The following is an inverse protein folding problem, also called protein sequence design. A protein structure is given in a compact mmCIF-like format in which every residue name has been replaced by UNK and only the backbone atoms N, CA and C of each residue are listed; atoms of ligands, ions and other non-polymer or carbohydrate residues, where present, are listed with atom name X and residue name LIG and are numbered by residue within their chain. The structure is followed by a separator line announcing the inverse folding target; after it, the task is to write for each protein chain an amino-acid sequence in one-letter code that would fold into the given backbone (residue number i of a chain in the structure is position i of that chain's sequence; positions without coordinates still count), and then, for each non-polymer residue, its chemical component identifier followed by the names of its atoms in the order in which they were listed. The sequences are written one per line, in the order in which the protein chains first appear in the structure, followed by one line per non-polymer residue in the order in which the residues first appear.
data_IF_913153008928
#
_entry.id   IF_913153008928
#
_cell.length_a   1.000
_cell.length_b   1.000
_cell.length_c   1.000
_cell.angle_alpha   90.00
_cell.angle_beta   90.00
_cell.angle_gamma   90.00
#
_symmetry.space_group_name_H-M   'P 1'
#
loop_
_entity.id
_entity.type
_entity.pdbx_description
1 polymer ?
#
# COMPACT_ATOMS: atom_id res chain seq x y z
N UNK A 1 2.08 28.06 5.60
CA UNK A 1 2.55 27.89 4.75
C UNK A 1 3.57 26.26 4.92
N UNK A 2 3.63 26.45 6.33
CA UNK A 2 4.59 25.34 6.89
C UNK A 2 4.01 23.70 6.77
N UNK A 3 2.65 23.88 7.11
CA UNK A 3 2.10 22.42 7.29
C UNK A 3 1.94 21.84 6.18
N UNK A 4 2.00 22.71 4.74
CA UNK A 4 1.98 22.07 3.70
C UNK A 4 3.14 21.45 3.40
N UNK A 5 4.08 22.16 3.55
CA UNK A 5 5.51 21.76 3.43
C UNK A 5 6.02 20.70 4.54
N UNK A 6 5.65 20.26 5.29
CA UNK A 6 5.43 19.82 6.56
C UNK A 6 4.76 18.28 5.74
N UNK A 7 3.49 18.05 5.14
CA UNK A 7 2.76 17.35 4.40
C UNK A 7 3.60 16.67 3.01
N UNK A 8 4.34 17.70 2.41
CA UNK A 8 5.39 17.39 0.98
C UNK A 8 6.58 16.58 1.95
N UNK A 9 7.23 16.67 2.86
CA UNK A 9 8.61 16.29 3.64
C UNK A 9 7.95 14.72 3.77
N UNK A 10 6.75 14.40 4.78
CA UNK A 10 6.48 13.41 4.83
C UNK A 10 5.99 12.27 3.63
N UNK A 11 4.90 13.14 2.71
CA UNK A 11 5.63 12.11 1.21
C UNK A 11 6.71 11.96 0.70
N UNK A 12 7.46 12.68 0.62
CA UNK A 12 8.65 12.36 0.09
C UNK A 12 10.02 11.79 1.15
N UNK A 13 9.99 11.50 2.22
CA UNK A 13 10.32 10.82 3.32
C UNK A 13 10.03 9.65 4.08
N UNK A 14 8.54 9.30 3.69
CA UNK A 14 7.85 7.98 3.89
C UNK A 14 8.98 6.95 3.55
N UNK A 15 9.44 6.27 3.64
CA UNK A 15 9.79 4.94 3.53
C UNK A 15 8.72 3.98 3.14
N UNK A 16 8.57 3.32 1.83
CA UNK A 16 7.59 2.29 1.92
C UNK A 16 7.96 1.34 0.72
N UNK A 17 7.43 0.43 1.06
CA UNK A 17 7.71 -1.06 -0.31
C UNK A 17 7.57 -0.61 -1.57
N UNK A 18 8.42 -1.42 -2.75
CA UNK A 18 7.80 -1.24 -3.61
C UNK A 18 6.91 -1.64 -5.02
N UNK A 19 5.86 -1.92 -4.26
CA UNK A 19 4.70 -2.10 -4.52
C UNK A 19 3.49 -1.28 -4.00
N UNK A 20 4.12 0.07 -3.12
CA UNK A 20 2.95 1.27 -3.24
C UNK A 20 3.56 1.71 -4.51
N UNK A 21 2.22 2.68 -5.06
CA UNK A 21 2.48 3.27 -6.31
C UNK A 21 3.28 4.70 -5.57
N UNK A 22 3.68 5.31 -6.38
CA UNK A 22 3.98 7.28 -6.33
C UNK A 22 2.93 7.87 -5.80
N UNK A 23 3.31 8.64 -5.07
CA UNK A 23 1.90 10.08 -4.72
C UNK A 23 2.75 11.33 -4.92
N UNK A 24 2.69 12.43 -5.64
CA UNK A 24 3.81 13.69 -6.10
C UNK A 24 3.93 14.15 -4.99
N UNK A 25 5.60 14.45 -4.51
CA UNK A 25 6.03 14.95 -3.84
C UNK A 25 6.05 16.76 -3.63
N UNK A 26 5.58 17.26 -4.21
CA UNK A 26 5.23 18.32 -4.56
C UNK A 26 3.62 18.96 -4.50
N UNK A 27 2.96 17.96 -3.56
CA UNK A 27 1.35 17.53 -3.99
C UNK A 27 1.10 19.07 -3.00
N UNK A 28 -0.10 19.48 -4.01
CA UNK A 28 -0.84 21.05 -3.51
C UNK A 28 -0.24 21.90 -4.23
N UNK A 29 0.97 22.07 -5.24
CA UNK A 29 1.26 22.57 -5.55
C UNK A 29 1.14 22.60 -7.38
N UNK A 30 0.83 23.93 -8.08
CA UNK A 30 0.58 23.66 -9.37
C UNK A 30 1.15 22.95 -10.35
N UNK A 31 2.60 22.89 -10.45
CA UNK A 31 3.04 21.46 -10.61
C UNK A 31 3.19 20.25 -10.66
N UNK A 32 2.15 19.65 -9.36
CA UNK A 32 1.83 18.76 -9.24
C UNK A 32 1.29 17.86 -10.30
N UNK A 33 0.48 18.64 -10.97
CA UNK A 33 -0.51 17.90 -12.10
C UNK A 33 -2.36 17.67 -11.15
N UNK A 34 -3.06 16.79 -11.45
CA UNK A 34 -4.06 16.24 -10.70
C UNK A 34 -3.75 15.07 -10.31
N UNK A 35 -4.01 14.68 -9.22
CA UNK A 35 -4.06 13.88 -8.36
C UNK A 35 -5.10 12.76 -8.67
N UNK A 36 -4.84 11.32 -9.00
CA UNK A 36 -5.64 10.66 -9.16
C UNK A 36 -6.16 9.81 -8.32
N UNK A 37 -7.17 8.90 -8.60
CA UNK A 37 -8.03 8.16 -7.12
C UNK A 37 -7.08 7.54 -6.65
N UNK A 38 -5.64 6.68 -7.30
CA UNK A 38 -5.09 5.47 -6.05
C UNK A 38 -4.24 6.41 -5.71
N UNK A 39 -3.70 7.92 -5.82
CA UNK A 39 -2.94 8.84 -5.35
C UNK A 39 -3.53 9.25 -4.06
N UNK A 40 -5.18 9.67 -4.75
CA UNK A 40 -5.97 9.96 -3.39
C UNK A 40 -5.92 9.10 -1.99
N UNK A 41 -6.19 7.62 -2.33
CA UNK A 41 -6.35 6.66 -1.67
C UNK A 41 -4.90 5.92 -0.82
N UNK A 42 -3.98 6.39 -1.35
CA UNK A 42 -2.52 6.72 -0.51
C UNK A 42 -2.19 7.50 0.34
N UNK A 43 -2.85 9.18 -0.34
CA UNK A 43 -2.48 10.13 0.68
C UNK A 43 -3.34 9.73 1.69
N UNK A 44 -4.87 9.10 1.86
CA UNK A 44 -5.60 9.05 2.81
C UNK A 44 -5.20 8.18 3.77
N UNK A 45 -4.98 6.83 3.34
CA UNK A 45 -3.92 5.91 3.84
C UNK A 45 -2.81 5.58 4.65
N UNK A 46 -2.00 6.64 4.02
CA UNK A 46 -0.92 6.53 4.36
C UNK A 46 0.00 7.56 4.93
N UNK A 47 -0.18 8.74 4.25
CA UNK A 47 0.68 10.23 4.38
C UNK A 47 -0.16 11.06 4.86
N UNK A 48 -1.06 11.55 4.92
CA UNK A 48 -2.34 12.44 5.93
C UNK A 48 -2.49 12.10 7.08
N UNK A 49 -2.63 10.96 7.51
CA UNK A 49 -2.78 10.75 8.63
C UNK A 49 -1.51 10.63 9.47
N UNK A 50 -0.54 10.36 8.55
CA UNK A 50 0.54 10.53 9.64
C UNK A 50 1.04 12.43 9.50
N UNK A 51 1.00 12.66 8.61
CA UNK A 51 1.88 14.40 8.93
C UNK A 51 0.35 14.68 9.84
N UNK A 52 -0.55 14.75 9.75
CA UNK A 52 -1.62 15.60 10.50
C UNK A 52 -1.58 15.45 11.60
N UNK A 53 -1.43 13.72 12.04
CA UNK A 53 -1.21 13.47 13.12
C UNK A 53 -0.29 14.25 13.97
N UNK A 54 1.26 14.09 13.39
CA UNK A 54 2.09 14.46 14.31
C UNK A 54 2.25 16.18 13.63
N UNK A 55 2.05 16.87 13.10
CA UNK A 55 1.23 18.19 13.34
C UNK A 55 0.45 19.07 14.64
N UNK A 56 -1.02 18.32 14.62
CA UNK A 56 -1.72 18.79 15.15
C UNK A 56 -1.79 18.02 16.97
N UNK A 57 -1.94 16.62 17.29
CA UNK A 57 -1.95 15.78 18.13
C UNK A 57 -0.97 16.19 19.36
N UNK A 58 0.23 16.69 18.92
CA UNK A 58 1.16 17.22 20.38
C UNK A 58 0.38 18.71 20.47
N UNK A 59 -0.05 19.23 19.38
CA UNK A 59 0.06 21.51 19.14
C UNK A 59 0.00 21.94 20.58
N UNK A 60 0.16 22.89 21.24
CA UNK A 60 0.72 23.77 22.56
C UNK A 60 -0.20 24.79 22.07
N UNK A 61 -0.72 25.81 22.53
CA UNK A 61 -1.16 27.18 22.95
C UNK A 61 -2.80 27.33 22.30
N UNK A 62 -3.19 28.55 22.43
CA UNK A 62 -4.28 28.87 22.16
C UNK A 62 -5.48 28.14 20.79
N UNK A 63 -4.94 27.79 20.18
CA UNK A 63 -5.49 26.87 18.62
C UNK A 63 -5.39 25.44 18.92
N UNK A 64 -4.85 25.14 20.36
CA UNK A 64 -4.73 23.51 20.33
C UNK A 64 -5.96 22.90 20.22
N UNK A 65 -7.16 23.56 20.86
CA UNK A 65 -8.22 22.83 20.78
C UNK A 65 -9.12 22.61 19.77
N UNK A 66 -8.59 23.94 18.48
CA UNK A 66 -9.43 23.67 17.52
C UNK A 66 -8.57 22.71 16.32
N UNK A 67 -7.49 22.80 16.53
CA UNK A 67 -6.53 22.09 15.61
C UNK A 67 -6.72 20.11 16.21
N UNK A 68 -7.25 20.34 17.45
CA UNK A 68 -7.47 18.90 17.90
C UNK A 68 -8.81 18.39 17.22
N UNK A 69 -9.97 19.08 17.04
CA UNK A 69 -11.19 19.00 16.61
C UNK A 69 -10.86 18.67 14.76
N UNK A 70 -10.02 19.51 13.88
CA UNK A 70 -9.81 19.02 12.86
C UNK A 70 -8.98 17.94 12.72
N UNK A 71 -8.14 17.83 13.13
CA UNK A 71 -7.80 16.44 13.82
C UNK A 71 -8.45 15.00 13.49
N UNK A 72 -9.35 14.91 14.54
CA UNK A 72 -10.54 13.92 14.70
C UNK A 72 -11.05 13.94 13.76
N UNK A 73 -11.91 15.05 13.20
CA UNK A 73 -12.94 14.99 12.19
C UNK A 73 -11.99 14.37 10.68
N UNK A 74 -10.91 14.73 10.49
CA UNK A 74 -10.02 14.48 9.08
C UNK A 74 -9.56 13.20 9.46
N UNK A 75 -9.19 12.51 10.66
CA UNK A 75 -9.03 11.08 11.00
C UNK A 75 -10.31 10.25 10.75
N UNK A 76 -11.53 10.56 11.23
CA UNK A 76 -12.47 10.28 10.97
C UNK A 76 -12.47 9.24 9.50
N UNK A 77 -12.20 10.79 8.71
CA UNK A 77 -12.32 10.36 7.27
C UNK A 77 -11.14 9.16 6.84
N UNK A 78 -10.09 9.26 7.41
CA UNK A 78 -8.98 8.09 6.82
C UNK A 78 -9.47 7.49 7.94
N UNK A 79 -9.51 6.43 8.21
CA UNK A 79 -9.93 5.55 9.14
C UNK A 79 -11.02 4.79 8.26
N UNK A 80 -12.01 5.90 8.12
CA UNK A 80 -13.19 5.53 6.97
C UNK A 80 -12.40 4.77 5.73
N UNK A 81 -11.47 5.38 4.78
CA UNK A 81 -11.28 5.00 3.94
C UNK A 81 -9.95 3.81 3.80
N UNK A 82 -9.30 3.72 5.23
CA UNK A 82 -8.82 2.68 5.81
C UNK A 82 -9.48 1.47 5.51
N UNK A 83 -10.67 1.35 6.63
CA UNK A 83 -11.45 0.05 6.61
C UNK A 83 -12.04 0.10 5.08
N UNK A 84 -12.22 0.74 4.24
CA UNK A 84 -12.82 0.12 2.49
C UNK A 84 -12.08 -0.24 2.02
N UNK A 85 -10.65 0.36 2.21
CA UNK A 85 -8.82 -0.20 1.44
C UNK A 85 -9.06 -1.35 1.55
N UNK A 86 -9.22 -2.42 2.67
CA UNK A 86 -9.25 -3.50 3.16
C UNK A 86 -9.80 -4.63 1.87
N UNK A 87 -8.78 -5.76 2.21
CA UNK A 87 -9.22 -7.27 1.38
C UNK A 87 -10.47 -7.90 2.01
N UNK A 88 -10.97 -7.33 3.01
CA UNK A 88 -11.61 -8.24 3.82
C UNK A 88 -12.88 -7.79 4.66
N UNK A 89 -14.12 -7.69 4.19
CA UNK A 89 -15.03 -6.71 5.16
C UNK A 89 -15.34 -7.56 6.47
N UNK A 90 -15.99 -7.34 7.29
CA UNK A 90 -16.99 -7.75 8.17
C UNK A 90 -17.97 -6.69 8.78
N UNK A 91 -19.08 -7.34 9.73
CA UNK A 91 -20.37 -6.41 10.25
C UNK A 91 -19.85 -5.77 11.05
N UNK A 92 -18.91 -5.58 11.46
CA UNK A 92 -18.34 -4.40 12.95
C UNK A 92 -17.22 -3.50 12.06
N UNK A 93 -16.82 -3.95 11.43
CA UNK A 93 -15.87 -3.05 10.17
C UNK A 93 -16.63 -2.43 9.04
N UNK A 94 -18.07 -2.24 9.04
CA UNK A 94 -19.13 -1.81 8.14
C UNK A 94 -19.63 -0.80 8.88
N UNK A 95 -20.13 -1.49 10.34
CA UNK A 95 -20.51 -0.19 11.08
C UNK A 95 -19.45 0.82 11.68
N UNK A 96 -18.67 0.01 12.02
CA UNK A 96 -17.42 1.57 12.27
C UNK A 96 -16.92 2.66 11.08
N UNK A 97 -17.08 1.92 9.88
CA UNK A 97 -17.28 2.59 8.47
C UNK A 97 -18.47 3.56 8.66
N UNK A 98 -19.25 3.15 8.89
CA UNK A 98 -20.59 4.46 9.12
C UNK A 98 -20.42 5.38 9.96
N UNK A 99 -19.76 4.84 11.42
CA UNK A 99 -19.85 5.77 12.03
C UNK A 99 -18.68 6.84 12.07
N UNK A 100 -17.80 6.33 11.53
CA UNK A 100 -16.75 7.58 11.17
C UNK A 100 -17.27 8.29 9.78
N UNK A 101 -17.91 8.10 9.17
CA UNK A 101 -18.27 8.58 8.04
C UNK A 101 -19.45 9.35 8.26
N UNK A 102 -20.50 9.18 9.76
CA UNK A 102 -21.38 9.69 10.16
C UNK A 102 -21.12 11.08 10.93
N UNK A 103 -19.30 11.21 11.67
CA UNK A 103 -19.00 11.79 12.23
C UNK A 103 -18.22 12.71 11.15
N UNK A 104 -18.11 12.04 10.56
CA UNK A 104 -17.17 13.33 9.20
C UNK A 104 -18.08 14.46 9.12
N UNK A 105 -19.24 13.74 8.37
CA UNK A 105 -20.49 14.43 7.69
C UNK A 105 -21.07 15.44 8.87
N UNK A 106 -21.86 15.24 9.55
CA UNK A 106 -22.24 15.64 10.90
C UNK A 106 -21.27 16.93 11.18
N UNK A 107 -20.24 17.22 11.06
CA UNK A 107 -18.89 18.52 11.60
C UNK A 107 -18.78 19.09 10.48
N UNK A 108 -18.78 18.18 9.29
CA UNK A 108 -18.06 18.99 7.37
C UNK A 108 -18.26 20.84 7.89
N UNK A 109 -19.95 21.12 7.42
CA UNK A 109 -20.20 22.45 7.63
C UNK A 109 -19.90 23.19 8.90
N UNK A 110 -20.00 22.86 9.82
CA UNK A 110 -18.97 23.62 10.98
C UNK A 110 -17.67 24.46 10.73
N UNK A 111 -16.61 22.68 10.89
CA UNK A 111 -15.27 23.16 11.17
C UNK A 111 -14.97 23.68 9.42
N UNK A 112 -15.75 23.20 7.86
CA UNK A 112 -15.33 24.15 7.35
C UNK A 112 -16.80 24.87 6.58
N UNK A 113 -17.35 26.14 7.09
CA UNK A 113 -18.65 26.67 6.25
C UNK A 113 -18.33 27.07 5.04
N UNK A 114 -17.43 26.75 3.90
CA UNK A 114 -17.36 27.17 2.61
C UNK A 114 -17.86 25.71 2.01
N UNK A 115 -18.18 24.83 2.65
CA UNK A 115 -18.97 23.72 2.02
C UNK A 115 -20.23 23.63 2.01
N UNK A 116 -21.23 24.92 2.66
CA UNK A 116 -22.16 24.78 2.88
C UNK A 116 -23.34 25.12 1.83
N UNK A 117 -22.08 25.93 0.81
CA UNK A 117 -22.68 26.16 -0.87
C UNK A 117 -21.50 25.81 -1.55
N UNK A 118 -22.23 24.82 -2.69
CA UNK A 118 -23.71 23.84 -3.24
C UNK A 118 -23.67 23.50 -1.91
N UNK A 119 -24.97 23.36 -1.54
CA UNK A 119 -25.46 22.03 -0.10
C UNK A 119 -25.34 20.67 -0.29
N UNK A 120 -25.49 20.39 -1.46
CA UNK A 120 -25.79 19.35 -1.65
C UNK A 120 -24.15 18.54 -2.59
N UNK A 121 -23.41 17.69 -2.01
CA UNK A 121 -22.37 17.07 -2.81
C UNK A 121 -22.99 15.92 -2.83
N UNK A 122 -22.61 14.66 -4.05
CA UNK A 122 -22.97 13.64 -4.43
C UNK A 122 -22.26 12.58 -3.60
N UNK A 123 -21.05 12.87 -3.18
CA UNK A 123 -19.70 12.20 -3.22
C UNK A 123 -20.17 11.47 -1.35
N UNK A 124 -20.45 12.54 -0.47
CA UNK A 124 -20.93 12.53 0.31
C UNK A 124 -22.08 11.79 0.38
N UNK A 125 -23.16 11.96 0.18
CA UNK A 125 -24.49 10.72 -0.24
C UNK A 125 -23.90 9.53 -0.73
N UNK A 126 -23.55 9.39 -1.30
CA UNK A 126 -22.50 7.90 -1.88
C UNK A 126 -21.82 7.46 -0.85
N UNK A 127 -20.82 7.98 -0.06
CA UNK A 127 -20.04 7.50 1.03
C UNK A 127 -21.26 7.24 2.01
N UNK A 128 -22.60 7.50 2.13
CA UNK A 128 -23.15 6.79 3.11
C UNK A 128 -24.01 5.56 2.88
N UNK A 129 -23.76 4.92 1.59
CA UNK A 129 -24.09 3.95 0.97
C UNK A 129 -22.93 2.70 0.70
N UNK A 130 -22.03 3.14 0.96
CA UNK A 130 -20.36 1.83 0.99
C UNK A 130 -20.81 1.11 2.35
N UNK A 131 -21.65 1.75 3.14
CA UNK A 131 -21.78 0.56 4.31
C UNK A 131 -22.64 -0.56 3.77
N UNK A 132 -23.90 -0.47 3.19
CA UNK A 132 -24.37 -1.50 2.90
C UNK A 132 -23.50 -2.71 1.87
N UNK A 133 -23.21 -1.45 0.82
CA UNK A 133 -22.05 -1.96 0.04
C UNK A 133 -20.95 -2.94 0.71
N UNK A 134 -20.64 -3.04 1.75
CA UNK A 134 -19.95 -3.53 2.72
C UNK A 134 -20.43 -4.13 3.09
N UNK A 135 -21.69 -5.04 3.54
CA UNK A 135 -22.37 -5.75 3.85
C UNK A 135 -23.08 -6.99 2.86
N UNK A 136 -23.37 -6.14 1.63
CA UNK A 136 -23.96 -7.17 0.80
C UNK A 136 -22.70 -7.54 -0.43
N UNK A 137 -21.95 -6.89 -0.46
CA UNK A 137 -20.74 -7.35 -1.72
C UNK A 137 -19.43 -7.45 -0.90
N UNK A 138 -19.35 -7.42 -0.21
CA UNK A 138 -17.78 -7.65 0.87
C UNK A 138 -17.03 -6.58 0.32
N UNK A 139 -15.77 -6.72 0.71
CA UNK A 139 -14.77 -5.50 0.58
C UNK A 139 -14.51 -4.81 -0.61
N UNK A 140 -14.80 -3.62 -0.70
CA UNK A 140 -14.75 -2.42 -1.55
C UNK A 140 -14.03 -2.92 -3.09
N UNK A 141 -12.75 -3.59 -3.14
CA UNK A 141 -12.06 -4.06 -3.93
C UNK A 141 -12.24 -5.45 -4.61
N UNK A 142 -13.47 -5.81 -4.19
CA UNK A 142 -14.37 -6.67 -4.87
C UNK A 142 -15.02 -6.17 -6.05
N UNK A 143 -15.31 -4.94 -6.21
CA UNK A 143 -16.32 -4.24 -6.47
C UNK A 143 -16.14 -3.20 -7.09
N UNK A 144 -14.97 -2.00 -6.68
CA UNK A 144 -13.99 -0.60 -7.30
C UNK A 144 -13.96 -0.93 -8.66
N UNK A 145 -14.03 0.44 -9.65
CA UNK A 145 -13.99 0.24 -10.51
C UNK A 145 -12.42 0.17 -11.33
N UNK A 146 -11.47 0.41 -10.69
CA UNK A 146 -9.70 0.24 -10.82
C UNK A 146 -9.52 -0.78 -11.79
N UNK A 147 -9.79 -2.05 -11.72
CA UNK A 147 -9.57 -3.38 -12.62
C UNK A 147 -9.87 -2.99 -13.66
N UNK A 148 -11.72 -2.49 -13.72
CA UNK A 148 -12.36 -2.08 -15.56
C UNK A 148 -11.53 -0.73 -16.09
N UNK A 149 -11.54 0.09 -15.28
CA UNK A 149 -10.56 1.10 -15.64
C UNK A 149 -9.27 0.55 -16.22
N UNK A 150 -8.57 0.25 -15.66
CA UNK A 150 -6.97 -0.49 -16.17
C UNK A 150 -7.44 -0.83 -17.28
N UNK A 151 -8.61 -1.71 -17.18
CA UNK A 151 -8.46 -2.83 -18.99
C UNK A 151 -9.15 -1.77 -19.58
N UNK A 152 -10.14 -1.09 -19.32
CA UNK A 152 -10.05 0.18 -20.62
C UNK A 152 -9.32 0.32 -21.05
N UNK A 153 -8.15 1.25 -20.39
CA UNK A 153 -7.59 1.75 -20.29
C UNK A 153 -5.81 1.22 -21.35
N UNK A 154 -5.63 -0.14 -21.17
CA UNK A 154 -5.25 -1.24 -21.97
C UNK A 154 -6.38 -1.80 -23.63
N UNK A 155 -7.20 -1.75 -23.79
CA UNK A 155 -7.89 -2.34 -24.89
C UNK A 155 -8.12 -0.54 -26.05
N UNK A 156 -7.91 0.52 -25.00
CA UNK A 156 -8.20 2.16 -25.70
C UNK A 156 -6.68 1.75 -26.65
N UNK A 157 -5.35 1.32 -26.15
CA UNK A 157 -4.14 1.13 -26.86
C UNK A 157 -4.10 0.42 -28.26
N UNK A 158 -5.25 -0.55 -28.13
CA UNK A 158 -4.88 -1.10 -29.28
C UNK A 158 -5.01 -0.64 -30.35
N UNK A 159 -4.03 -0.65 -31.60
CA UNK A 159 -4.32 0.32 -32.80
C UNK A 159 -5.85 -0.33 -33.69
N UNK A 160 -6.67 -0.27 -34.12
CA UNK A 160 -7.89 -0.41 -34.67
C UNK A 160 -7.51 0.12 -35.89
N UNK A 161 -6.62 0.68 -36.80
CA UNK A 161 -6.56 1.19 -37.80
C UNK A 161 -7.57 2.04 -38.21
N UNK A 162 -8.42 2.60 -37.45
CA UNK A 162 -9.50 3.65 -37.63
C UNK A 162 -10.51 3.17 -37.66
N UNK A 163 -11.00 1.90 -38.00
CA UNK A 163 -11.45 0.56 -38.03
C UNK A 163 -13.20 1.40 -37.13
N UNK A 164 -14.38 1.65 -37.69
CA UNK A 164 -15.02 2.20 -37.21
C UNK A 164 -16.40 0.72 -36.80
N UNK A 165 -17.47 0.58 -35.81
CA UNK A 165 -18.89 -0.15 -35.98
C UNK A 165 -17.82 -1.57 -35.72
N UNK A 166 -18.51 -2.74 -35.96
CA UNK A 166 -18.33 -3.95 -35.58
C UNK A 166 -17.12 -4.63 -36.00
N UNK A 167 -16.28 -3.68 -36.67
CA UNK A 167 -14.83 -4.03 -36.81
C UNK A 167 -13.98 -3.45 -35.74
N UNK A 168 -14.12 -2.42 -35.47
CA UNK A 168 -13.62 -1.97 -34.27
C UNK A 168 -13.59 -2.67 -33.44
N UNK A 169 -14.74 -3.26 -32.39
CA UNK A 169 -15.03 -4.36 -31.35
C UNK A 169 -14.22 -5.78 -31.75
N UNK A 170 -14.72 -5.64 -32.73
CA UNK A 170 -14.07 -7.36 -33.53
C UNK A 170 -12.12 -7.17 -33.59
N UNK A 171 -11.60 -5.82 -33.83
CA UNK A 171 -10.03 -5.97 -34.12
C UNK A 171 -9.45 -5.79 -32.25
N UNK A 172 -10.14 -4.77 -31.56
CA UNK A 172 -10.12 -5.29 -30.11
C UNK A 172 -10.10 -6.46 -29.57
N UNK A 173 -11.32 -7.40 -29.86
CA UNK A 173 -11.71 -8.70 -29.22
C UNK A 173 -10.39 -9.22 -29.03
N UNK A 174 -10.18 -9.60 -31.11
CA UNK A 174 -8.94 -10.71 -31.63
C UNK A 174 -8.10 -10.42 -30.73
N UNK A 175 -7.62 -9.11 -30.73
CA UNK A 175 -5.94 -8.95 -30.49
C UNK A 175 -6.03 -8.91 -28.75
N UNK A 176 -7.63 -8.87 -27.96
CA UNK A 176 -7.28 -9.13 -26.65
C UNK A 176 -7.01 -10.20 -26.16
N UNK A 177 -7.90 -11.33 -26.70
CA UNK A 177 -7.64 -12.91 -26.97
C UNK A 177 -6.27 -13.32 -27.29
N UNK A 178 -5.57 -13.10 -28.62
CA UNK A 178 -4.48 -13.61 -28.85
C UNK A 178 -3.39 -12.77 -27.95
N UNK A 179 -3.10 -12.11 -27.17
CA UNK A 179 -2.12 -10.92 -25.92
C UNK A 179 -2.45 -12.36 -24.75
N UNK A 180 -3.95 -12.75 -24.62
CA UNK A 180 -3.99 -13.56 -23.38
C UNK A 180 -3.65 -14.98 -23.48
N UNK A 181 -4.00 -15.47 -24.82
CA UNK A 181 -3.16 -16.77 -25.56
C UNK A 181 -1.75 -17.14 -25.47
N UNK A 182 -1.23 -15.76 -25.93
CA UNK A 182 0.40 -15.55 -25.53
C UNK A 182 0.59 -16.07 -24.35
N UNK A 183 0.35 -14.99 -23.37
CA UNK A 183 0.29 -14.83 -22.17
C UNK A 183 0.44 -16.45 -21.37
N UNK A 184 -0.38 -16.77 -21.75
CA UNK A 184 -0.90 -18.08 -21.28
C UNK A 184 0.46 -18.92 -21.35
N UNK A 185 0.82 -18.97 -22.82
CA UNK A 185 1.83 -19.95 -23.45
C UNK A 185 3.19 -19.32 -23.19
N UNK A 186 3.67 -18.08 -22.74
CA UNK A 186 5.34 -17.85 -22.28
C UNK A 186 4.77 -18.24 -20.64
N UNK A 187 3.84 -18.21 -19.57
CA UNK A 187 3.46 -18.69 -18.73
C UNK A 187 4.41 -19.70 -18.03
N UNK A 188 3.58 -21.09 -19.02
CA UNK A 188 3.47 -22.46 -18.90
C UNK A 188 4.74 -23.04 -18.39
N UNK A 189 5.13 -23.75 -17.63
CA UNK A 189 6.04 -24.61 -18.04
C UNK A 189 6.59 -25.38 -19.18
N UNK A 190 7.50 -25.43 -19.96
CA UNK A 190 7.88 -25.80 -20.86
C UNK A 190 7.43 -24.84 -22.17
N UNK A 191 7.64 -23.65 -22.15
CA UNK A 191 7.22 -22.76 -22.80
C UNK A 191 8.56 -22.61 -23.76
N UNK A 192 8.08 -23.07 -25.46
CA UNK A 192 8.66 -23.10 -26.79
C UNK A 192 9.92 -22.10 -26.70
N UNK A 193 11.19 -22.11 -26.85
CA UNK A 193 12.52 -21.45 -26.83
C UNK A 193 12.06 -20.00 -27.67
N UNK A 194 11.77 -20.19 -29.03
CA UNK A 194 11.19 -19.24 -30.09
C UNK A 194 10.36 -18.27 -29.38
N UNK A 195 9.22 -18.72 -28.47
CA UNK A 195 8.38 -17.55 -28.00
C UNK A 195 9.28 -16.94 -26.80
N UNK A 196 10.35 -17.25 -25.90
CA UNK A 196 10.88 -16.84 -25.42
C UNK A 196 11.90 -15.14 -26.04
N UNK A 197 12.78 -16.21 -27.47
CA UNK A 197 13.18 -14.86 -27.94
C UNK A 197 12.48 -14.02 -28.72
N UNK A 198 11.32 -13.79 -28.80
CA UNK A 198 10.61 -13.10 -29.55
C UNK A 198 9.66 -12.47 -28.09
N UNK A 199 10.10 -12.50 -26.99
CA UNK A 199 9.53 -11.80 -25.88
C UNK A 199 9.09 -10.47 -26.31
N UNK A 200 10.62 -9.89 -26.40
CA UNK A 200 10.62 -8.12 -26.66
C UNK A 200 9.49 -7.80 -27.35
N UNK A 201 9.62 -8.44 -28.43
CA UNK A 201 8.79 -7.98 -29.50
C UNK A 201 7.35 -8.00 -29.23
N UNK A 202 6.60 -9.09 -28.96
CA UNK A 202 5.35 -9.80 -28.46
C UNK A 202 5.11 -8.59 -27.57
N UNK A 203 5.55 -8.30 -26.41
CA UNK A 203 5.59 -7.14 -25.43
C UNK A 203 5.21 -5.73 -25.89
N UNK A 204 5.72 -5.22 -27.29
CA UNK A 204 5.84 -4.46 -27.16
C UNK A 204 4.52 -4.16 -28.39
N UNK A 205 4.10 -5.07 -29.08
CA UNK A 205 3.37 -5.01 -30.10
C UNK A 205 2.22 -5.15 -29.43
N UNK A 206 2.04 -5.78 -28.47
CA UNK A 206 0.76 -5.81 -27.18
C UNK A 206 0.25 -4.73 -26.70
N UNK A 207 1.38 -4.03 -26.11
CA UNK A 207 1.53 -2.85 -25.48
C UNK A 207 1.10 -3.44 -23.51
N UNK A 208 1.75 -4.62 -23.27
CA UNK A 208 1.27 -5.26 -22.46
C UNK A 208 2.60 -5.96 -21.70
N UNK A 209 2.52 -5.77 -20.42
CA UNK A 209 3.47 -6.61 -19.72
C UNK A 209 3.33 -8.28 -20.34
N UNK A 210 4.29 -9.03 -20.18
CA UNK A 210 4.15 -10.18 -20.66
C UNK A 210 4.24 -11.44 -19.42
N UNK A 211 4.92 -10.85 -18.41
CA UNK A 211 5.38 -11.26 -17.01
C UNK A 211 7.00 -11.36 -17.06
N UNK A 212 7.49 -11.36 -16.18
CA UNK A 212 9.00 -10.99 -15.45
C UNK A 212 9.73 -12.65 -15.80
N UNK A 213 9.86 -13.13 -16.66
CA UNK A 213 10.97 -14.24 -16.90
C UNK A 213 11.53 -13.43 -17.46
N UNK A 214 12.95 -13.04 -16.40
CA UNK A 214 14.46 -12.46 -17.26
C UNK A 214 14.63 -13.92 -17.82
N UNK A 215 15.30 -14.11 -18.40
CA UNK A 215 15.81 -15.52 -18.97
C UNK A 215 16.95 -16.03 -17.89
N UNK A 216 16.21 -17.24 -17.60
CA UNK A 216 17.09 -17.87 -16.25
C UNK A 216 18.05 -18.21 -16.54
N UNK A 217 19.38 -18.10 -15.75
CA UNK A 217 20.62 -18.00 -16.19
C UNK A 217 20.18 -19.53 -15.07
N UNK A 218 20.32 -20.28 -16.07
CA UNK A 218 20.15 -21.97 -15.43
C UNK A 218 21.38 -22.16 -15.22
N UNK A 219 21.83 -21.82 -13.80
CA UNK A 219 22.78 -22.50 -13.45
C UNK A 219 22.64 -23.60 -13.03
N UNK A 220 23.39 -24.60 -12.92
CA UNK A 220 23.20 -26.49 -13.13
C UNK A 220 23.75 -26.96 -12.02
N UNK A 221 22.84 -28.08 -11.32
CA UNK A 221 23.17 -29.00 -10.67
C UNK A 221 24.51 -28.97 -10.54
N UNK A 222 24.65 -28.45 -8.68
CA UNK A 222 25.96 -29.04 -7.93
C UNK A 222 25.39 -29.17 -6.71
N UNK A 223 25.67 -30.39 -6.21
CA UNK A 223 25.42 -31.34 -4.83
C UNK A 223 26.62 -30.46 -4.35
N UNK A 224 26.26 -29.34 -3.46
CA UNK A 224 27.30 -28.76 -2.64
C UNK A 224 26.43 -28.10 -1.13
N UNK A 225 26.62 -28.41 -0.07
CA UNK A 225 25.51 -27.89 1.15
C UNK A 225 26.04 -26.40 1.11
N UNK A 226 25.38 -26.04 0.04
CA UNK A 226 25.78 -24.40 -0.09
C UNK A 226 24.55 -23.74 0.52
N UNK A 227 24.18 -22.94 1.69
CA UNK A 227 23.85 -21.98 2.37
C UNK A 227 24.03 -20.75 1.25
N UNK A 228 23.06 -20.03 0.64
CA UNK A 228 22.63 -19.06 -0.16
C UNK A 228 22.49 -17.98 0.25
N UNK A 229 22.84 -16.76 0.49
CA UNK A 229 22.45 -15.41 0.58
C UNK A 229 22.24 -14.65 -0.28
N UNK A 230 20.67 -14.63 -1.08
CA UNK A 230 20.02 -13.70 -1.97
C UNK A 230 19.57 -12.48 -1.43
N UNK A 231 19.53 -11.31 -2.57
CA UNK A 231 19.39 -9.87 -2.17
C UNK A 231 18.01 -10.02 -2.21
N UNK A 232 16.65 -10.68 -2.77
CA UNK A 232 15.52 -10.72 -2.43
C UNK A 232 14.81 -12.22 -2.26
N UNK A 233 14.16 -12.07 -1.75
CA UNK A 233 12.78 -13.24 -2.04
C UNK A 233 11.50 -13.33 -1.87
N UNK A 234 10.67 -13.94 -2.66
CA UNK A 234 9.29 -13.78 -3.03
C UNK A 234 8.68 -14.66 -2.24
N UNK A 235 7.75 -14.45 -1.54
CA UNK A 235 6.89 -15.51 -0.61
C UNK A 235 5.15 -15.04 -0.84
N UNK A 236 4.67 -15.62 -1.15
CA UNK A 236 2.85 -15.15 -1.35
C UNK A 236 2.50 -14.57 -2.58
N UNK A 237 3.27 -14.11 -3.43
CA UNK A 237 3.35 -13.42 -4.34
C UNK A 237 4.07 -12.20 -3.61
N UNK A 238 4.34 -11.32 -2.63
CA UNK A 238 4.97 -10.52 -2.15
C UNK A 238 6.38 -10.36 -2.17
N UNK A 239 7.42 -9.56 -2.75
CA UNK A 239 9.09 -9.49 -2.88
C UNK A 239 9.48 -8.87 -1.90
N UNK A 240 10.54 -9.39 -0.70
CA UNK A 240 11.05 -9.09 -0.09
C UNK A 240 12.61 -8.91 -0.11
N UNK A 241 13.26 -7.99 0.47
CA UNK A 241 14.74 -8.13 0.30
C UNK A 241 15.66 -7.58 1.21
N UNK A 242 16.63 -7.75 1.40
CA UNK A 242 17.39 -7.19 2.81
C UNK A 242 17.86 -5.40 2.83
N UNK A 243 17.83 -4.69 3.58
CA UNK A 243 18.01 -3.12 4.08
C UNK A 243 18.63 -2.68 2.96
N UNK A 244 19.77 -3.55 2.27
CA UNK A 244 21.15 -2.55 1.78
C UNK A 244 20.21 -2.63 -0.04
N UNK A 245 19.43 -3.58 -0.16
CA UNK A 245 18.95 -3.61 -1.70
C UNK A 245 18.03 -2.86 -1.47
N UNK A 246 16.80 -2.72 -0.98
CA UNK A 246 15.55 -1.62 -0.86
C UNK A 246 15.39 -1.74 0.40
N UNK A 247 15.24 -0.85 1.21
CA UNK A 247 15.05 -0.36 2.75
C UNK A 247 13.47 -0.76 2.60
N UNK A 248 12.54 -0.09 2.07
CA UNK A 248 11.51 -0.16 1.88
C UNK A 248 10.86 -1.89 2.03
N UNK A 249 11.30 -2.89 1.27
CA UNK A 249 11.60 -4.26 1.08
C UNK A 249 11.88 -4.89 2.07
N UNK A 250 12.60 -4.21 2.45
CA UNK A 250 13.16 -4.89 4.49
C UNK A 250 12.16 -4.55 5.61
N UNK A 251 11.48 -3.57 5.24
CA UNK A 251 10.13 -3.37 6.48
C UNK A 251 9.49 -4.18 6.79
N UNK A 252 9.43 -4.55 7.66
CA UNK A 252 8.34 -5.93 8.27
C UNK A 252 7.82 -5.90 9.29
N UNK A 253 6.21 -6.16 9.45
CA UNK A 253 5.93 -6.73 10.82
C UNK A 253 5.84 -8.21 10.50
N UNK A 254 6.41 -8.72 11.97
CA UNK A 254 6.75 -10.25 12.20
C UNK A 254 5.89 -10.73 13.36
N UNK A 255 5.38 -12.13 13.55
CA UNK A 255 5.13 -12.46 14.49
C UNK A 255 6.56 -13.56 15.37
N UNK A 256 6.37 -13.25 16.81
CA UNK A 256 8.03 -14.13 16.89
C UNK A 256 7.22 -15.00 17.69
N UNK A 257 7.28 -16.64 16.72
CA UNK A 257 6.88 -17.76 17.19
C UNK A 257 6.64 -18.17 18.73
N UNK A 258 8.10 -17.81 19.28
CA UNK A 258 8.25 -18.06 20.79
C UNK A 258 7.71 -17.21 21.45
N UNK A 259 7.36 -15.96 21.45
CA UNK A 259 6.79 -14.90 22.54
C UNK A 259 4.98 -15.00 22.25
N UNK A 260 4.64 -15.16 20.79
CA UNK A 260 4.03 -14.77 20.55
C UNK A 260 3.58 -13.41 20.03
N UNK A 261 4.54 -12.52 20.44
CA UNK A 261 4.68 -11.16 20.00
C UNK A 261 4.59 -10.92 18.78
N UNK A 262 4.17 -9.28 18.23
CA UNK A 262 4.15 -9.11 16.93
C UNK A 262 5.74 -7.68 17.54
N UNK A 263 6.29 -7.75 16.43
CA UNK A 263 7.69 -6.78 16.38
C UNK A 263 7.21 -6.14 14.93
N UNK A 264 8.47 -5.14 14.62
CA UNK A 264 8.72 -4.50 13.60
C UNK A 264 10.37 -4.93 13.63
N UNK A 265 10.55 -4.90 12.30
CA UNK A 265 11.93 -4.60 12.23
C UNK A 265 12.38 -4.94 10.61
N UNK A 266 13.87 -4.52 9.98
CA UNK A 266 14.19 -4.32 9.33
C UNK A 266 15.13 -5.86 8.59
N UNK A 267 14.56 -6.61 7.22
CA UNK A 267 15.27 -7.64 7.36
C UNK A 267 17.41 -7.27 6.97
N UNK A 268 17.76 -8.13 7.84
CA UNK A 268 19.51 -7.42 6.91
C UNK A 268 19.63 -8.46 6.10
N UNK A 269 19.02 -9.70 6.48
CA UNK A 269 19.82 -10.98 5.63
C UNK A 269 18.86 -12.08 5.27
N UNK A 270 18.97 -12.86 4.28
CA UNK A 270 18.27 -13.24 4.00
C UNK A 270 18.86 -14.64 3.32
N UNK A 271 18.84 -16.31 4.40
CA UNK A 271 19.55 -17.06 4.02
C UNK A 271 18.12 -18.15 3.52
N UNK A 272 19.36 -19.26 2.52
CA UNK A 272 18.18 -20.24 2.14
C UNK A 272 19.35 -21.51 2.50
N UNK A 273 18.86 -22.10 3.11
CA UNK A 273 19.67 -23.60 3.44
C UNK A 273 18.90 -25.14 3.24
N UNK A 274 19.30 -25.42 2.07
CA UNK A 274 18.13 -26.42 1.28
C UNK A 274 17.10 -26.15 0.99
N UNK A 275 15.58 -26.43 1.75
CA UNK A 275 14.42 -25.70 1.38
C UNK A 275 14.01 -24.68 2.51
N UNK A 276 14.82 -24.62 3.83
CA UNK A 276 14.45 -23.43 4.40
C UNK A 276 14.96 -22.48 4.13
N UNK A 277 14.05 -21.76 4.28
CA UNK A 277 14.24 -19.77 4.50
C UNK A 277 14.42 -19.19 5.43
N UNK A 278 15.08 -18.66 6.10
CA UNK A 278 15.46 -17.37 7.77
C UNK A 278 15.41 -16.64 6.83
N UNK A 279 14.79 -15.05 7.30
CA UNK A 279 15.04 -14.01 7.22
C UNK A 279 16.09 -13.50 8.58
N UNK A 280 16.87 -12.87 9.07
CA UNK A 280 17.51 -12.15 9.74
C UNK A 280 17.00 -10.84 10.01
N UNK A 281 16.38 -10.39 11.00
CA UNK A 281 15.49 -9.19 10.97
C UNK A 281 15.85 -8.44 12.44
N UNK A 282 16.80 -7.33 12.02
CA UNK A 282 16.99 -6.76 12.95
C UNK A 282 15.96 -5.40 13.41
N UNK A 283 15.29 -5.54 14.81
CA UNK A 283 14.14 -5.35 15.36
C UNK A 283 14.34 -3.59 15.37
N UNK A 284 13.29 -3.28 15.38
CA UNK A 284 13.11 -1.84 15.28
C UNK A 284 13.35 -1.31 16.91
N UNK A 285 14.11 -0.45 17.20
CA UNK A 285 14.01 -0.16 19.23
C UNK A 285 12.27 0.57 19.23
N UNK A 286 12.11 0.13 20.48
CA UNK A 286 10.71 0.84 21.05
C UNK A 286 10.92 1.82 21.77
N UNK A 287 9.64 2.80 21.51
CA UNK A 287 9.53 3.95 22.03
C UNK A 287 10.12 4.61 23.01
N UNK A 288 11.01 5.66 23.33
CA UNK A 288 11.91 5.80 24.31
C UNK A 288 11.07 6.18 25.57
N UNK A 289 11.68 5.95 26.60
CA UNK A 289 10.21 5.88 28.08
C UNK A 289 10.58 7.45 27.75
N UNK A 290 8.91 7.85 28.21
CA UNK A 290 8.52 8.97 28.71
C UNK A 290 7.98 10.13 27.05
N UNK A 291 8.36 9.74 26.20
CA UNK A 291 7.77 9.58 24.82
C UNK A 291 6.02 8.96 24.61
N UNK A 292 5.40 9.73 24.61
CA UNK A 292 3.88 9.08 23.85
C UNK A 292 4.10 8.71 22.00
N UNK A 293 2.72 7.43 22.10
CA UNK A 293 2.29 7.69 20.80
C UNK A 293 0.91 8.26 20.85
N UNK A 294 0.90 9.10 19.78
CA UNK A 294 -0.25 10.15 19.51
C UNK A 294 -0.82 8.99 18.11
N UNK A 295 -1.00 8.73 17.57
CA UNK A 295 -1.49 7.02 17.08
C UNK A 295 -2.46 6.11 17.52
N UNK A 296 -2.15 6.46 18.87
CA UNK A 296 -2.56 5.35 19.88
C UNK A 296 -4.10 5.04 19.77
N UNK A 297 -5.21 6.81 19.78
CA UNK A 297 -5.96 6.77 19.57
C UNK A 297 -7.10 6.67 18.42
N UNK A 298 -6.03 5.86 17.28
CA UNK A 298 -7.27 6.15 15.95
C UNK A 298 -6.79 4.68 15.61
N UNK A 299 -8.08 3.67 16.76
CA UNK A 299 -7.98 2.42 16.18
C UNK A 299 -8.37 1.45 14.76
N UNK A 300 -8.72 2.54 14.28
CA UNK A 300 -8.55 1.61 12.41
C UNK A 300 -7.60 2.34 11.84
N UNK A 301 -6.52 2.96 12.38
CA UNK A 301 -5.56 3.55 11.85
C UNK A 301 -3.89 2.81 11.79
N UNK A 302 -3.74 1.69 11.82
CA UNK A 302 -2.85 0.97 12.32
C UNK A 302 -0.92 1.71 12.41
N UNK A 303 -1.09 2.21 12.88
CA UNK A 303 0.14 3.05 12.56
C UNK A 303 0.55 3.31 14.37
N UNK A 304 2.10 2.75 14.57
CA UNK A 304 2.35 2.94 16.43
C UNK A 304 3.69 3.63 15.95
N UNK A 305 4.22 4.55 17.42
CA UNK A 305 5.32 5.36 17.66
C UNK A 305 6.48 3.93 17.77
N UNK A 306 7.44 4.36 17.04
CA UNK A 306 9.20 3.43 17.82
C UNK A 306 9.81 4.61 17.55
N UNK A 307 10.96 4.01 18.19
CA UNK A 307 12.49 5.01 18.06
C UNK A 307 12.30 4.50 16.55
N UNK A 308 13.23 5.74 16.54
CA UNK A 308 13.56 5.87 14.80
C UNK A 308 15.23 5.00 14.98
N UNK A 309 15.94 4.51 15.58
CA UNK A 309 17.02 3.49 16.09
C UNK A 309 16.80 2.24 16.01
N UNK A 310 17.42 1.20 15.21
CA UNK A 310 17.34 0.17 14.89
C UNK A 310 17.60 -0.41 16.74
N UNK A 311 17.11 -1.67 17.09
CA UNK A 311 17.89 -2.27 18.56
C UNK A 311 18.80 -3.10 18.07
N UNK A 312 20.07 -3.57 19.02
CA UNK A 312 20.51 -4.41 19.16
C UNK A 312 19.93 -6.00 18.56
N UNK A 313 19.02 -6.47 19.14
CA UNK A 313 18.59 -7.55 19.05
C UNK A 313 18.08 -7.82 17.48
N UNK A 314 18.19 -9.16 16.65
CA UNK A 314 18.37 -10.00 15.55
C UNK A 314 17.33 -11.28 16.01
N UNK A 315 16.62 -11.62 15.22
CA UNK A 315 15.51 -12.66 15.22
C UNK A 315 16.16 -13.51 14.05
N UNK A 316 15.63 -14.74 13.63
CA UNK A 316 15.73 -15.61 12.57
C UNK A 316 14.55 -15.73 12.55
N UNK A 317 14.04 -15.32 11.48
CA UNK A 317 12.04 -15.59 11.07
C UNK A 317 12.05 -16.32 9.81
N UNK A 318 10.82 -17.44 9.96
CA UNK A 318 10.08 -17.88 8.87
C UNK A 318 9.72 -16.81 7.92
N UNK A 319 9.91 -16.88 6.75
CA UNK A 319 9.02 -15.91 5.84
C UNK A 319 7.36 -16.06 6.28
N UNK A 320 6.63 -17.51 6.17
CA UNK A 320 5.27 -17.44 7.05
C UNK A 320 4.94 -16.96 8.36
N UNK A 321 5.59 -16.28 9.06
CA UNK A 321 5.84 -15.31 10.02
C UNK A 321 5.69 -14.12 10.32
N UNK A 322 6.20 -13.77 8.51
CA UNK A 322 6.05 -11.95 8.33
C UNK A 322 4.17 -11.71 8.14
N UNK A 323 3.75 -10.77 8.81
CA UNK A 323 2.62 -10.40 8.90
C UNK A 323 2.47 -9.67 7.64
N UNK A 324 2.96 -8.62 7.59
CA UNK A 324 3.00 -7.80 6.27
C UNK A 324 4.45 -6.71 6.40
N UNK A 325 4.52 -6.15 4.81
CA UNK A 325 5.70 -4.86 5.24
C UNK A 325 4.97 -4.01 6.11
N UNK A 326 5.78 -2.94 6.33
CA UNK A 326 5.29 -1.38 6.96
C UNK A 326 5.91 0.10 5.83
N UNK A 327 5.25 0.69 6.21
CA UNK A 327 5.71 2.20 6.01
C UNK A 327 6.73 2.63 7.34
N UNK A 328 7.76 3.62 7.12
CA UNK A 328 8.43 3.98 8.51
C UNK A 328 8.27 5.71 8.08
N UNK A 329 8.06 6.42 8.74
CA UNK A 329 8.59 8.12 8.70
C UNK A 329 9.24 8.43 10.06
N UNK A 330 10.56 9.27 9.94
CA UNK A 330 11.19 9.44 10.78
C UNK A 330 10.86 10.79 11.21
N UNK A 331 10.27 11.04 12.41
CA UNK A 331 10.32 12.19 12.65
C UNK A 331 11.33 12.82 14.43
N UNK A 332 10.49 14.04 14.69
CA UNK A 332 11.65 14.52 15.48
C UNK A 332 12.04 13.56 16.94
N UNK A 333 12.42 13.97 18.05
CA UNK A 333 12.98 13.43 19.02
C UNK A 333 13.63 11.48 19.04
N UNK A 334 14.13 11.38 18.22
CA UNK A 334 14.81 10.14 18.00
C UNK A 334 13.16 9.24 18.12
N UNK A 335 12.04 9.53 17.22
CA UNK A 335 10.74 8.95 17.04
C UNK A 335 10.91 8.00 15.51
N UNK A 336 10.41 7.71 15.07
CA UNK A 336 9.60 6.83 13.92
C UNK A 336 8.31 6.49 13.70
N UNK A 337 7.29 6.76 13.33
CA UNK A 337 6.12 6.03 13.06
C UNK A 337 6.29 4.76 11.98
N UNK A 338 5.47 3.88 12.45
CA UNK A 338 5.45 2.47 11.70
C UNK A 338 4.11 2.36 11.13
N UNK A 339 3.60 2.26 10.15
CA UNK A 339 2.13 2.27 10.12
C UNK A 339 2.51 0.66 9.45
N UNK A 340 1.55 0.19 9.88
CA UNK A 340 1.09 -1.66 9.00
C UNK A 340 0.33 -1.60 7.58
N UNK A 341 1.15 -2.11 6.55
CA UNK A 341 0.33 -2.28 5.52
C UNK A 341 -0.12 -3.19 5.03
N UNK A 342 -0.63 -3.88 5.95
CA UNK A 342 -1.44 -5.09 6.03
C UNK A 342 -2.83 -5.25 5.06
N UNK A 343 -2.73 -5.65 3.88
CA UNK A 343 -3.78 -6.13 3.19
C UNK A 343 -5.42 -6.89 3.75
N UNK A 344 -4.65 -7.59 4.61
CA UNK A 344 -5.41 -8.50 4.96
C UNK A 344 -5.58 -8.71 6.94
N UNK A 345 -6.26 -8.96 7.47
CA UNK A 345 -6.16 -8.98 9.27
C UNK A 345 -5.13 -10.09 9.51
N UNK A 346 -4.34 -10.34 10.34
CA UNK A 346 -3.55 -10.99 11.59
C UNK A 346 -4.83 -11.32 12.10
N UNK A 347 -5.23 -12.15 12.37
CA UNK A 347 -6.83 -12.80 13.13
C UNK A 347 -5.79 -12.70 14.54
N UNK A 348 -6.44 -11.57 15.60
CA UNK A 348 -6.09 -11.12 16.84
C UNK A 348 -6.81 -12.17 17.78
#
# INVERSE_FOLDING_TARGET
MDDLRFVQEVVAKTVTPAWVHHVPKNFGEKGAGSIKADEWRLLATIYLPIALVLLWAERVGNDAAHFRQLLEHSMALFQAATIVSRYTSSKSRAAAYRDFIKHWLGNLQDLYPHTKTPRTRTNPHYAMHIYHFLLLFGPAISWWAFPVERLIGQLGKINSNDHLGGQHEATIMNTWIRGANLRRWINRPGCPAVLLHFYRLFSLYLGLNLGDRSAGSSTGNSSANTVSRPAHYEHDGVNYSRSTTHLGNSLVLYLDPVSGKTYAGSIEEIIINKQKVDFIIRRQAPLPPGKNDPFRIFPHFPAQTYSSKMSSDVDIIDPKCIISHCARFDFSDERAVILNLSRVRLLS
#
